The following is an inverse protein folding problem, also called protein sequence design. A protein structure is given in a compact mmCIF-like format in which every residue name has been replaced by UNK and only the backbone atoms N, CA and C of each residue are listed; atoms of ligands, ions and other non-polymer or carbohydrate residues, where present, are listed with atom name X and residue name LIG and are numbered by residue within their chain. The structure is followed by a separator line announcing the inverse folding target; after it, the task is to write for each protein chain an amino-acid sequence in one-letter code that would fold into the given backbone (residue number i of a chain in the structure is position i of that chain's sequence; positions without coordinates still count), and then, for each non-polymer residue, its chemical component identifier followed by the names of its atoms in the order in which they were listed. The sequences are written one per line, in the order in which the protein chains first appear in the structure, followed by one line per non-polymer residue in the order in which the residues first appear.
data_IF_557341655113
#
_entry.id   IF_557341655113
#
_cell.length_a   1.000
_cell.length_b   1.000
_cell.length_c   1.000
_cell.angle_alpha   90.00
_cell.angle_beta   90.00
_cell.angle_gamma   90.00
#
_symmetry.space_group_name_H-M   'P 1'
#
loop_
_entity.id
_entity.type
_entity.pdbx_description
1 polymer ?
#
# COMPACT_ATOMS: atom_id res chain seq x y z
N UNK A 1 30.36 1.49 14.65
CA UNK A 1 31.10 1.59 13.34
C UNK A 1 32.23 0.61 13.68
N UNK A 2 33.25 0.57 14.52
CA UNK A 2 34.89 -0.22 14.22
C UNK A 2 34.57 -1.80 14.31
N UNK A 3 33.27 -2.19 14.87
CA UNK A 3 32.97 -3.55 14.70
C UNK A 3 32.86 -4.25 13.30
N UNK A 4 31.62 -3.60 13.21
CA UNK A 4 31.16 -3.65 11.41
C UNK A 4 32.29 -3.64 10.55
N UNK A 5 33.06 -2.85 10.46
CA UNK A 5 34.33 -2.36 9.64
C UNK A 5 35.56 -3.65 10.04
N UNK A 6 35.48 -3.92 11.34
CA UNK A 6 36.49 -5.07 11.21
C UNK A 6 36.11 -6.72 10.54
N UNK A 7 34.20 -6.65 10.90
CA UNK A 7 33.72 -7.61 10.14
C UNK A 7 33.55 -7.86 8.85
N UNK A 8 33.57 -6.87 7.85
CA UNK A 8 33.68 -6.28 6.56
C UNK A 8 35.42 -7.09 6.19
N UNK A 9 36.21 -6.19 6.99
CA UNK A 9 37.52 -6.22 6.29
C UNK A 9 37.85 -8.15 6.80
N UNK A 10 37.07 -8.38 7.97
CA UNK A 10 37.03 -10.15 7.76
C UNK A 10 36.45 -10.60 6.77
N UNK A 11 35.66 -10.31 6.33
CA UNK A 11 35.04 -10.95 5.31
C UNK A 11 35.96 -10.70 3.71
N UNK A 12 36.32 -10.11 3.56
CA UNK A 12 37.47 -9.81 2.73
C UNK A 12 38.68 -10.36 2.75
N UNK A 13 38.98 -11.38 3.75
CA UNK A 13 40.19 -12.16 4.22
C UNK A 13 41.02 -11.32 5.16
N UNK A 14 41.03 -10.74 6.00
CA UNK A 14 41.73 -10.24 7.17
C UNK A 14 41.80 -11.05 7.98
N UNK A 15 42.96 -11.84 8.64
CA UNK A 15 43.02 -12.18 9.94
C UNK A 15 43.45 -11.80 11.10
N UNK A 16 43.16 -10.22 10.97
CA UNK A 16 44.19 -9.47 12.04
C UNK A 16 42.99 -9.33 13.15
N UNK A 17 43.36 -8.71 14.22
CA UNK A 17 42.66 -8.44 15.58
C UNK A 17 41.88 -7.32 15.64
N UNK A 18 40.85 -7.60 15.84
CA UNK A 18 39.71 -6.06 16.28
C UNK A 18 40.29 -4.85 16.60
N UNK A 19 41.70 -5.24 17.73
CA UNK A 19 42.18 -3.77 18.43
C UNK A 19 42.78 -3.11 17.71
N UNK A 20 43.61 -3.56 16.33
CA UNK A 20 44.13 -1.99 15.27
C UNK A 20 42.89 -1.35 14.74
N UNK A 21 42.12 -2.05 14.25
CA UNK A 21 40.45 -1.50 13.93
C UNK A 21 40.21 -0.57 14.66
N UNK A 22 39.86 -0.84 16.17
CA UNK A 22 39.40 -0.03 17.03
C UNK A 22 39.96 1.37 17.10
N UNK A 23 41.38 1.13 17.42
CA UNK A 23 42.99 2.18 17.72
C UNK A 23 42.48 3.06 16.51
N UNK A 24 42.34 2.70 15.11
CA UNK A 24 42.75 3.51 13.81
C UNK A 24 41.25 4.46 13.36
N UNK A 25 39.76 3.42 14.07
CA UNK A 25 38.77 4.45 13.82
C UNK A 25 38.46 5.67 15.21
N UNK A 26 39.17 5.26 16.01
CA UNK A 26 39.34 6.12 17.47
C UNK A 26 39.85 6.90 17.52
N UNK A 27 41.00 6.99 16.58
CA UNK A 27 42.19 7.93 16.03
C UNK A 27 41.52 8.80 15.40
N UNK A 28 40.81 8.19 14.32
CA UNK A 28 40.02 8.93 12.71
C UNK A 28 38.59 10.24 13.42
N UNK A 29 38.38 9.29 14.92
CA UNK A 29 37.20 10.18 15.49
C UNK A 29 37.72 11.24 15.75
N UNK A 30 38.94 11.26 16.80
CA UNK A 30 39.40 12.24 17.34
C UNK A 30 40.11 13.28 16.34
N UNK A 31 40.06 12.76 15.27
CA UNK A 31 41.70 13.88 14.43
C UNK A 31 40.12 14.51 13.53
N UNK A 32 38.69 14.32 13.49
CA UNK A 32 37.53 14.72 13.03
C UNK A 32 37.14 16.02 13.78
N UNK A 33 37.97 15.85 14.94
CA UNK A 33 37.01 16.82 16.02
C UNK A 33 36.09 16.48 16.75
N UNK A 34 35.05 15.34 16.78
CA UNK A 34 34.19 14.75 17.30
C UNK A 34 35.10 14.99 18.58
N UNK A 35 34.64 15.66 19.62
CA UNK A 35 34.41 15.22 20.74
C UNK A 35 34.42 16.99 22.32
N UNK A 36 33.19 16.41 22.27
CA UNK A 36 32.92 16.82 23.49
C UNK A 36 31.59 16.25 24.49
N UNK A 37 31.82 15.35 24.89
CA UNK A 37 30.21 14.51 25.55
C UNK A 37 29.75 15.41 26.21
N UNK A 38 29.11 15.99 25.72
CA UNK A 38 27.91 16.67 26.73
C UNK A 38 27.10 16.04 27.94
N UNK A 39 27.34 16.35 29.18
CA UNK A 39 26.48 15.59 30.73
C UNK A 39 25.38 15.72 30.08
N UNK A 40 24.47 14.52 30.43
CA UNK A 40 23.14 14.32 30.27
C UNK A 40 22.28 13.66 31.09
N UNK A 41 21.59 13.86 31.62
CA UNK A 41 20.61 13.64 32.63
C UNK A 41 19.95 12.21 32.20
N UNK A 42 19.98 11.08 32.79
CA UNK A 42 19.20 9.98 32.19
C UNK A 42 17.74 10.12 32.63
N UNK A 43 16.89 10.18 31.25
CA UNK A 43 15.67 10.21 31.34
C UNK A 43 15.20 8.78 31.97
N UNK A 44 14.19 8.33 32.82
CA UNK A 44 13.36 7.26 33.16
C UNK A 44 12.26 7.24 32.53
N UNK A 45 11.44 6.26 31.72
CA UNK A 45 10.13 6.14 31.68
C UNK A 45 9.64 4.90 32.08
N UNK A 46 8.53 5.44 32.26
CA UNK A 46 7.45 4.40 32.63
C UNK A 46 6.68 2.93 31.72
N UNK A 47 6.41 2.09 31.65
CA UNK A 47 6.25 0.84 31.04
C UNK A 47 5.15 1.75 30.23
N UNK A 48 4.68 1.62 28.70
CA UNK A 48 3.84 1.99 28.01
C UNK A 48 3.57 3.30 28.20
N UNK A 49 4.16 4.19 28.68
CA UNK A 49 4.35 5.67 28.42
C UNK A 49 4.90 6.28 27.61
N UNK A 50 5.77 6.32 26.71
CA UNK A 50 6.16 7.10 25.62
C UNK A 50 6.98 6.02 24.19
N UNK A 51 6.25 6.75 23.15
CA UNK A 51 6.75 6.35 21.63
C UNK A 51 7.39 7.03 20.90
N UNK A 52 9.30 7.71 21.52
CA UNK A 52 9.91 8.41 19.82
C UNK A 52 9.70 7.90 18.86
N UNK A 53 9.52 9.16 17.71
CA UNK A 53 9.52 9.02 16.65
C UNK A 53 10.40 10.06 16.01
N UNK A 54 11.45 9.47 14.79
CA UNK A 54 12.47 10.28 14.26
C UNK A 54 12.45 10.23 12.96
N UNK A 55 13.07 10.62 12.26
CA UNK A 55 13.37 10.68 10.72
C UNK A 55 14.63 10.50 10.12
N UNK A 56 15.55 9.51 9.23
CA UNK A 56 16.53 9.61 8.70
C UNK A 56 16.48 9.55 7.31
N UNK A 57 17.03 9.89 6.71
CA UNK A 57 17.94 9.74 4.96
C UNK A 57 18.65 8.77 4.54
N UNK A 58 18.24 7.26 3.84
CA UNK A 58 19.24 6.81 3.88
C UNK A 58 19.37 5.98 2.44
N UNK A 59 20.58 5.90 1.85
CA UNK A 59 20.71 5.36 0.27
C UNK A 59 21.01 3.67 0.05
N UNK A 60 19.64 3.74 -0.55
CA UNK A 60 19.55 2.29 -0.68
C UNK A 60 19.57 1.58 -2.19
N UNK A 61 19.93 0.67 -2.70
CA UNK A 61 19.81 -0.10 -4.19
C UNK A 61 18.50 -0.71 -4.16
N UNK A 62 17.74 -0.08 -5.11
CA UNK A 62 16.32 -0.82 -5.57
C UNK A 62 16.52 -1.01 -7.05
N UNK A 63 15.96 -2.42 -7.57
CA UNK A 63 16.46 -2.49 -8.95
C UNK A 63 17.46 -2.30 -9.57
N UNK A 64 18.71 -2.34 -8.73
CA UNK A 64 19.82 -2.13 -9.22
C UNK A 64 20.37 -0.52 -8.90
N UNK A 65 19.40 0.08 -8.66
CA UNK A 65 19.24 1.47 -8.94
C UNK A 65 19.78 2.54 -7.80
N UNK A 66 20.33 3.48 -7.18
CA UNK A 66 20.39 3.96 -6.00
C UNK A 66 19.41 4.81 -5.99
N UNK A 67 18.86 4.50 -4.88
CA UNK A 67 17.61 5.37 -4.26
C UNK A 67 18.14 6.54 -2.89
N UNK A 68 17.63 7.43 -2.83
CA UNK A 68 17.77 8.07 -1.76
C UNK A 68 15.98 7.91 -1.03
N UNK A 69 16.15 7.34 0.04
CA UNK A 69 14.57 7.07 0.78
C UNK A 69 14.34 7.76 2.28
N UNK A 70 13.48 7.74 2.56
CA UNK A 70 13.31 8.35 4.17
C UNK A 70 12.91 7.36 5.20
N UNK A 71 13.81 7.49 6.18
CA UNK A 71 13.26 6.12 7.06
C UNK A 71 12.27 6.51 8.18
N UNK A 72 11.47 6.25 8.70
CA UNK A 72 10.64 6.70 10.09
C UNK A 72 11.24 5.55 11.27
N UNK A 73 11.72 6.55 12.31
CA UNK A 73 12.27 5.19 13.19
C UNK A 73 11.35 5.63 14.43
N UNK A 74 10.95 4.98 15.21
CA UNK A 74 10.17 4.23 15.99
C UNK A 74 11.19 3.40 17.24
N UNK A 75 10.78 3.89 18.64
CA UNK A 75 11.21 3.14 19.31
C UNK A 75 9.96 3.53 20.83
N UNK A 76 9.71 2.42 22.01
CA UNK A 76 9.35 2.42 22.58
C UNK A 76 10.34 3.13 24.18
N UNK A 77 10.48 4.51 24.58
CA UNK A 77 11.11 4.55 25.26
C UNK A 77 11.69 3.45 26.48
N UNK A 78 10.96 3.27 27.26
CA UNK A 78 10.88 1.91 27.81
C UNK A 78 11.52 0.79 27.99
N UNK A 79 10.67 0.09 27.03
CA UNK A 79 11.79 -1.37 26.84
C UNK A 79 12.71 -1.43 25.48
N UNK A 80 13.05 0.12 24.86
CA UNK A 80 14.01 0.29 23.68
C UNK A 80 13.48 -0.58 22.41
N UNK A 81 12.37 -1.20 22.58
CA UNK A 81 11.94 -1.73 21.62
C UNK A 81 12.08 -0.95 20.22
N UNK A 82 12.73 -1.18 18.71
CA UNK A 82 13.02 -0.21 17.77
C UNK A 82 11.93 -0.79 16.59
N UNK A 83 11.42 0.04 15.63
CA UNK A 83 10.68 -0.17 14.54
C UNK A 83 11.12 0.81 13.47
N UNK A 84 11.56 0.36 12.19
CA UNK A 84 12.02 1.07 11.20
C UNK A 84 10.82 0.82 10.10
N UNK A 85 10.85 2.14 9.13
CA UNK A 85 10.25 1.76 8.22
C UNK A 85 10.58 2.46 7.16
N UNK A 86 10.69 1.81 5.62
CA UNK A 86 10.97 3.19 4.82
C UNK A 86 10.36 3.38 3.97
N UNK A 87 10.24 4.64 3.30
CA UNK A 87 9.54 5.94 2.38
C UNK A 87 10.44 5.70 1.13
N UNK A 88 9.49 6.05 -0.55
CA UNK A 88 10.55 6.58 -1.30
C UNK A 88 10.36 7.95 -0.94
N UNK A 89 11.63 9.09 -1.43
CA UNK A 89 11.68 10.23 -1.32
C UNK A 89 11.36 10.64 -2.94
N UNK A 90 10.30 11.43 -2.50
CA UNK A 90 9.76 12.46 -3.93
C UNK A 90 11.07 12.98 -4.25
N UNK A 91 11.62 12.39 -5.58
CA UNK A 91 12.60 13.46 -6.10
C UNK A 91 12.19 14.70 -6.10
N UNK A 92 12.71 15.78 -5.82
CA UNK A 92 12.22 17.58 -5.28
C UNK A 92 12.64 18.12 -6.68
N UNK A 93 11.91 19.11 -7.13
CA UNK A 93 12.88 20.32 -7.36
C UNK A 93 12.43 21.02 -6.17
N UNK A 94 13.69 21.89 -5.63
CA UNK A 94 13.69 22.83 -5.06
C UNK A 94 12.61 24.21 -4.75
N UNK A 95 11.72 24.12 -5.95
CA UNK A 95 11.54 25.81 -5.66
C UNK A 95 9.69 25.40 -5.58
N UNK A 96 9.30 25.37 -4.78
CA UNK A 96 7.67 24.63 -4.84
C UNK A 96 7.64 24.97 -3.17
N UNK A 97 6.72 26.43 -2.83
CA UNK A 97 6.25 26.66 -1.87
C UNK A 97 5.29 25.66 -1.44
N UNK A 98 5.15 24.70 -2.07
CA UNK A 98 4.03 23.92 -1.90
C UNK A 98 4.39 22.63 -1.93
N UNK A 99 5.50 22.27 -1.50
CA UNK A 99 6.14 20.57 -1.23
C UNK A 99 5.97 20.58 0.20
N UNK A 100 5.67 21.45 1.08
CA UNK A 100 5.43 21.11 2.56
C UNK A 100 4.56 20.28 3.36
N UNK A 101 3.48 19.88 2.53
CA UNK A 101 2.20 19.33 2.04
C UNK A 101 2.44 17.76 2.22
N UNK A 102 3.47 17.14 1.68
CA UNK A 102 3.75 15.30 0.91
C UNK A 102 4.09 14.71 1.68
N UNK A 103 4.24 14.73 2.72
CA UNK A 103 5.04 13.97 3.65
C UNK A 103 3.74 13.15 5.11
N UNK A 104 2.82 13.67 5.01
CA UNK A 104 1.77 13.69 6.25
C UNK A 104 1.23 11.89 5.48
N UNK A 105 1.24 11.77 4.39
CA UNK A 105 0.76 10.36 4.07
C UNK A 105 1.18 9.01 4.76
N UNK A 106 2.80 9.50 4.12
CA UNK A 106 4.02 8.98 4.78
C UNK A 106 4.19 8.62 6.43
N UNK A 107 3.93 9.97 6.72
CA UNK A 107 3.90 9.46 8.60
C UNK A 107 2.82 9.04 9.55
N UNK A 108 1.46 9.17 8.54
CA UNK A 108 0.41 8.69 8.87
C UNK A 108 0.75 7.09 8.61
N UNK A 109 0.91 6.47 7.77
CA UNK A 109 1.50 5.08 7.36
C UNK A 109 1.89 4.60 8.22
N UNK A 110 3.33 5.43 8.63
CA UNK A 110 4.40 5.03 9.65
C UNK A 110 3.83 5.15 10.73
N UNK A 111 3.13 5.78 11.29
CA UNK A 111 2.18 5.57 13.06
C UNK A 111 1.29 4.45 12.45
N UNK A 112 0.78 3.70 11.80
CA UNK A 112 -0.44 3.06 11.86
C UNK A 112 0.70 1.75 11.80
N UNK A 113 1.57 1.61 11.22
CA UNK A 113 2.55 0.15 10.88
C UNK A 113 3.25 0.36 11.97
N UNK A 114 3.56 0.86 13.03
CA UNK A 114 4.44 1.46 14.20
C UNK A 114 3.62 0.59 15.67
N UNK A 115 2.44 1.17 15.60
CA UNK A 115 1.04 0.80 16.01
C UNK A 115 1.25 -0.41 16.01
N UNK A 116 1.16 -0.73 15.17
CA UNK A 116 0.24 -2.32 14.37
C UNK A 116 1.67 -3.12 15.04
N UNK A 117 2.87 -3.01 15.33
CA UNK A 117 4.36 -3.68 14.90
C UNK A 117 4.61 -3.66 16.63
N UNK A 118 3.76 -2.65 17.19
CA UNK A 118 4.19 -2.72 18.56
C UNK A 118 2.68 -3.70 19.68
N UNK A 119 1.77 -3.66 18.88
CA UNK A 119 0.36 -4.46 18.99
C UNK A 119 -0.58 -3.67 20.04
N UNK A 120 0.39 -2.27 20.36
CA UNK A 120 -0.66 -1.84 21.05
C UNK A 120 -0.08 -0.25 20.96
N UNK A 121 -1.08 0.24 22.03
CA UNK A 121 -0.82 2.40 21.78
C UNK A 121 -0.44 2.74 23.29
N UNK A 122 0.76 3.41 22.99
CA UNK A 122 1.12 4.24 24.05
C UNK A 122 0.57 5.54 24.43
N UNK A 123 0.69 6.08 25.71
CA UNK A 123 0.14 7.05 26.37
C UNK A 123 0.38 8.36 25.61
N UNK A 124 1.84 8.86 25.12
CA UNK A 124 2.32 9.69 24.39
C UNK A 124 2.98 9.44 23.58
N UNK A 125 3.74 10.67 22.15
CA UNK A 125 4.67 10.31 21.14
C UNK A 125 5.22 11.03 21.59
N UNK A 126 6.89 11.20 21.56
CA UNK A 126 7.91 12.42 21.96
C UNK A 126 8.21 12.78 20.47
N UNK A 127 8.32 13.81 19.63
CA UNK A 127 8.37 14.12 18.33
C UNK A 127 9.55 15.13 18.39
N UNK A 128 10.60 14.93 17.61
CA UNK A 128 11.65 16.32 17.34
C UNK A 128 11.29 16.79 16.19
N UNK A 129 10.20 17.97 16.46
CA UNK A 129 10.15 18.48 15.79
C UNK A 129 9.99 18.89 14.49
N UNK A 130 9.60 17.67 13.86
CA UNK A 130 9.67 17.93 11.86
C UNK A 130 8.61 18.84 11.57
N UNK A 131 9.09 19.73 10.51
CA UNK A 131 8.39 20.41 9.79
C UNK A 131 7.13 20.39 8.74
N UNK A 132 7.65 18.66 9.15
CA UNK A 132 5.70 17.88 8.43
C UNK A 132 4.59 17.59 9.23
N UNK A 133 4.91 17.46 10.57
CA UNK A 133 3.98 17.81 11.68
C UNK A 133 3.39 18.85 12.56
N UNK A 134 4.31 19.87 12.23
CA UNK A 134 3.89 21.23 12.67
C UNK A 134 3.50 22.67 11.72
N UNK A 135 2.63 22.89 11.33
CA UNK A 135 1.87 23.74 10.78
C UNK A 135 2.78 25.19 10.91
N UNK A 136 2.57 25.37 12.36
CA UNK A 136 3.12 27.56 12.78
C UNK A 136 3.65 26.95 14.10
N UNK A 137 5.04 27.21 14.33
CA UNK A 137 5.75 27.88 15.44
C UNK A 137 5.38 29.20 16.14
N UNK A 138 4.54 29.12 16.87
CA UNK A 138 4.42 30.65 17.49
C UNK A 138 5.55 31.29 18.25
N UNK A 139 5.61 32.71 18.37
CA UNK A 139 6.84 33.04 19.39
C UNK A 139 6.39 33.00 20.63
N UNK A 140 5.14 32.44 21.12
CA UNK A 140 4.83 32.05 22.44
C UNK A 140 5.50 30.55 22.66
N UNK A 141 6.12 29.72 21.56
CA UNK A 141 6.36 28.18 21.59
C UNK A 141 5.23 27.48 21.43
N UNK A 142 3.82 28.13 21.44
CA UNK A 142 3.10 27.21 21.12
C UNK A 142 2.99 26.66 19.56
N UNK A 143 3.17 25.05 19.52
CA UNK A 143 2.74 24.68 17.41
C UNK A 143 1.54 24.23 17.43
N UNK A 144 1.31 24.45 16.35
CA UNK A 144 0.01 23.69 16.00
C UNK A 144 0.49 22.88 15.49
N UNK A 145 0.12 21.85 15.46
CA UNK A 145 0.32 20.29 14.55
C UNK A 145 -0.82 20.31 12.97
N UNK A 146 -0.29 19.62 12.36
CA UNK A 146 -0.76 19.00 11.26
C UNK A 146 -2.13 18.76 11.37
N UNK A 147 -3.50 18.67 10.87
CA UNK A 147 -4.96 18.15 11.35
C UNK A 147 -5.01 17.35 11.19
N UNK A 148 -4.54 16.23 10.22
CA UNK A 148 -4.37 14.97 9.74
C UNK A 148 -3.53 14.26 10.94
N UNK A 149 -2.41 14.76 11.44
CA UNK A 149 -1.60 14.60 12.54
C UNK A 149 -2.94 14.55 13.46
N UNK A 150 -3.40 15.11 13.88
CA UNK A 150 -4.01 15.61 15.33
C UNK A 150 -5.03 14.45 15.51
N UNK A 151 -5.93 14.28 14.82
CA UNK A 151 -6.86 13.33 14.27
C UNK A 151 -6.14 12.02 14.32
N UNK A 152 -5.21 11.74 13.97
CA UNK A 152 -4.47 10.17 13.98
C UNK A 152 -4.63 10.19 15.81
N UNK A 153 -3.97 11.40 16.10
CA UNK A 153 -3.57 11.51 17.51
C UNK A 153 -4.63 11.19 18.79
N UNK A 154 -5.86 11.84 18.17
CA UNK A 154 -6.91 11.79 18.74
C UNK A 154 -7.28 10.48 18.38
N UNK A 155 -7.32 9.72 17.60
CA UNK A 155 -8.21 8.41 17.09
C UNK A 155 -7.25 7.60 18.42
N UNK A 156 -6.49 7.53 18.54
CA UNK A 156 -5.72 6.48 19.46
C UNK A 156 -5.46 7.28 20.56
N UNK A 157 -5.99 8.11 20.75
CA UNK A 157 -5.81 9.04 21.77
C UNK A 157 -4.62 8.86 22.12
N UNK A 158 -3.66 9.51 21.78
CA UNK A 158 -2.53 9.62 21.94
C UNK A 158 -2.05 10.81 22.07
N UNK A 159 -1.25 11.60 23.27
CA UNK A 159 -0.76 13.08 23.34
C UNK A 159 1.11 13.45 22.84
N UNK A 160 0.55 14.15 22.11
CA UNK A 160 1.61 14.63 21.09
C UNK A 160 2.62 15.49 21.62
N UNK A 161 3.67 14.93 22.36
CA UNK A 161 4.82 16.00 22.95
C UNK A 161 5.84 16.74 22.01
N UNK A 162 6.05 17.60 21.73
CA UNK A 162 7.46 17.85 21.04
C UNK A 162 8.60 17.87 22.12
N UNK A 163 9.84 17.64 21.59
CA UNK A 163 10.97 17.86 22.12
C UNK A 163 11.43 19.73 22.42
N UNK A 164 11.66 20.00 23.20
CA UNK A 164 11.97 21.65 24.02
C UNK A 164 13.29 22.06 23.01
N UNK A 165 13.12 22.94 22.39
CA UNK A 165 14.22 23.62 21.53
C UNK A 165 15.39 23.79 22.05
N UNK A 166 16.35 23.05 21.70
CA UNK A 166 17.82 23.08 22.17
C UNK A 166 18.11 22.48 23.80
N UNK A 167 16.88 21.64 23.98
CA UNK A 167 17.16 20.65 25.27
C UNK A 167 17.70 19.54 24.36
N UNK A 168 19.21 19.18 24.37
CA UNK A 168 20.05 18.37 24.24
C UNK A 168 20.03 17.17 24.98
N UNK A 169 19.70 16.89 26.22
CA UNK A 169 19.46 16.78 27.16
C UNK A 169 18.50 15.43 27.14
N UNK A 170 16.99 16.07 26.24
CA UNK A 170 15.94 14.96 26.06
C UNK A 170 16.09 14.11 24.69
N UNK A 171 17.25 15.08 23.89
CA UNK A 171 17.65 14.47 22.43
C UNK A 171 18.79 13.08 22.63
N UNK A 172 19.46 13.22 23.63
CA UNK A 172 20.85 12.10 23.60
C UNK A 172 20.82 10.64 23.95
N UNK A 173 18.89 10.71 23.98
CA UNK A 173 18.70 9.00 23.68
C UNK A 173 18.55 8.70 22.84
N UNK A 174 17.65 9.63 21.58
CA UNK A 174 17.20 9.87 19.95
C UNK A 174 18.10 9.48 19.68
N UNK A 175 19.06 10.57 19.40
CA UNK A 175 20.13 10.62 18.68
C UNK A 175 21.17 8.79 18.46
N UNK A 176 21.26 9.02 19.72
CA UNK A 176 22.28 7.90 19.74
C UNK A 176 21.79 6.18 19.63
N UNK A 177 19.93 6.45 19.67
CA UNK A 177 19.33 5.21 18.97
C UNK A 177 19.41 5.28 17.42
N UNK A 178 18.79 5.98 16.97
CA UNK A 178 18.68 6.45 15.32
C UNK A 178 20.13 6.13 14.65
N UNK A 179 21.17 6.99 15.37
CA UNK A 179 22.69 6.18 14.91
C UNK A 179 23.08 5.63 15.12
N UNK A 180 22.49 4.64 16.03
CA UNK A 180 22.92 2.73 16.23
C UNK A 180 22.07 2.13 15.12
N UNK A 181 21.05 2.65 14.87
CA UNK A 181 20.15 2.02 14.01
C UNK A 181 20.38 2.10 12.90
N UNK A 182 20.81 3.62 11.93
CA UNK A 182 21.41 3.72 10.96
C UNK A 182 22.98 2.43 10.51
N UNK A 183 23.60 2.50 11.11
CA UNK A 183 24.74 1.56 11.52
C UNK A 183 24.45 0.43 11.73
N UNK A 184 23.28 -0.40 12.44
CA UNK A 184 23.09 -1.17 11.96
C UNK A 184 22.39 -2.46 10.99
N UNK A 185 21.28 -1.17 10.45
CA UNK A 185 20.36 -1.38 9.58
C UNK A 185 20.66 -1.59 8.01
N UNK A 186 21.28 -0.17 8.04
CA UNK A 186 21.94 0.44 6.81
C UNK A 186 23.18 0.26 6.37
N UNK A 187 24.55 -0.25 7.14
CA UNK A 187 25.59 -0.22 6.51
C UNK A 187 26.07 -1.73 7.11
N UNK A 188 26.35 -2.70 5.37
CA UNK A 188 26.46 -1.91 4.00
C UNK A 188 25.39 -1.55 4.09
N UNK A 189 25.73 -0.96 2.56
CA UNK A 189 24.06 -0.03 1.39
C UNK A 189 23.57 -1.68 1.63
N UNK A 190 22.08 -1.25 1.11
CA UNK A 190 21.35 -2.05 1.08
C UNK A 190 20.96 -2.31 -0.39
N UNK A 191 20.66 -3.59 -0.64
CA UNK A 191 20.23 -3.91 -2.06
C UNK A 191 18.83 -4.46 -1.93
N UNK A 192 17.58 -4.12 -2.45
CA UNK A 192 16.42 -4.62 -3.06
C UNK A 192 16.07 -5.10 -4.00
N UNK A 193 15.05 -5.53 -4.84
CA UNK A 193 14.42 -5.90 -5.84
C UNK A 193 13.04 -4.14 -5.82
N UNK A 194 12.23 -4.30 -4.41
CA UNK A 194 11.46 -2.92 -4.74
C UNK A 194 11.44 -2.33 -2.68
N UNK A 195 10.61 -1.54 -2.66
CA UNK A 195 10.95 -1.19 -1.79
C UNK A 195 9.71 -2.10 -0.31
N UNK A 196 9.31 -3.26 -0.92
CA UNK A 196 7.83 -3.88 -0.14
C UNK A 196 9.21 -5.00 0.81
N UNK A 197 9.92 -5.40 -0.16
CA UNK A 197 10.87 -6.38 -0.13
C UNK A 197 11.72 -5.95 1.36
N UNK A 198 12.33 -4.68 1.02
CA UNK A 198 13.07 -3.40 2.17
C UNK A 198 12.51 -3.63 3.30
N UNK A 199 11.50 -3.39 3.33
CA UNK A 199 10.37 -2.78 4.74
C UNK A 199 9.96 -4.16 5.44
N UNK A 200 9.85 -5.50 4.43
CA UNK A 200 9.52 -6.82 5.61
C UNK A 200 10.69 -6.91 6.26
N UNK A 201 12.33 -7.05 5.32
CA UNK A 201 13.39 -7.13 5.92
C UNK A 201 13.83 -6.33 7.07
N UNK A 202 13.46 -5.06 7.39
CA UNK A 202 13.73 -4.06 8.68
C UNK A 202 12.72 -4.60 9.27
N UNK A 203 11.47 -4.95 8.94
CA UNK A 203 10.97 -4.96 10.06
C UNK A 203 11.32 -6.54 10.62
N UNK A 204 11.95 -7.71 9.68
CA UNK A 204 12.75 -8.75 10.39
C UNK A 204 13.71 -8.37 11.73
N UNK A 205 14.79 -7.63 11.42
CA UNK A 205 15.74 -6.96 11.86
C UNK A 205 15.54 -6.41 13.17
N UNK A 206 13.87 -5.61 12.76
CA UNK A 206 13.88 -5.18 14.28
C UNK A 206 13.01 -5.93 15.36
N UNK A 207 12.78 -7.19 14.87
CA UNK A 207 12.43 -8.08 15.73
C UNK A 207 13.51 -8.92 16.32
N UNK A 208 14.81 -8.78 15.62
CA UNK A 208 16.46 -9.54 15.84
C UNK A 208 17.18 -8.93 16.68
N UNK A 209 16.88 -7.51 16.51
CA UNK A 209 17.69 -6.47 17.69
C UNK A 209 16.91 -6.36 18.90
N UNK A 210 15.53 -7.32 18.88
CA UNK A 210 15.04 -7.42 20.43
C UNK A 210 16.04 -8.52 21.49
N UNK A 211 16.43 -9.14 20.55
CA UNK A 211 17.29 -9.84 21.31
C UNK A 211 18.31 -9.46 21.75
N UNK A 212 18.84 -8.63 21.82
CA UNK A 212 20.10 -7.99 22.35
C UNK A 212 19.50 -7.13 23.89
N UNK A 213 20.51 -7.61 24.47
CA UNK A 213 20.57 -6.84 26.01
C UNK A 213 20.31 -5.26 26.11
N UNK A 214 19.28 -5.27 27.22
CA UNK A 214 18.84 -3.59 27.51
C UNK A 214 19.66 -3.16 27.66
N UNK A 215 19.63 -1.57 27.64
CA UNK A 215 21.08 -0.90 27.90
C UNK A 215 21.23 -0.44 29.38
N UNK A 216 19.50 -0.24 30.13
CA UNK A 216 19.57 -0.21 31.02
C UNK A 216 19.69 -1.45 32.22
N UNK A 217 18.95 -2.68 32.08
CA UNK A 217 18.52 -3.43 32.62
C UNK A 217 19.49 -4.66 31.69
N UNK A 218 20.94 -5.11 32.04
CA UNK A 218 22.09 -5.76 31.56
C UNK A 218 21.32 -7.45 31.64
N UNK A 219 20.80 -7.58 32.54
CA UNK A 219 20.20 -8.86 32.53
C UNK A 219 19.51 -9.54 31.86
N UNK A 220 18.76 -8.79 31.17
CA UNK A 220 17.32 -8.78 30.35
C UNK A 220 17.67 -8.62 29.42
N UNK A 221 17.04 -8.97 27.65
CA UNK A 221 16.41 -8.83 26.60
C UNK A 221 15.64 -7.13 26.83
N UNK A 222 15.68 -6.53 25.50
CA UNK A 222 15.11 -5.93 24.71
C UNK A 222 13.47 -6.54 24.99
N UNK A 223 13.62 -7.76 24.32
CA UNK A 223 12.41 -8.38 24.26
C UNK A 223 11.69 -9.10 25.34
N UNK A 224 12.24 -9.36 26.52
CA UNK A 224 12.08 -9.40 27.80
C UNK A 224 11.24 -8.12 28.50
N UNK A 225 11.63 -7.11 28.16
CA UNK A 225 11.22 -6.03 29.16
C UNK A 225 9.94 -5.63 27.67
N UNK A 226 10.18 -5.84 26.55
CA UNK A 226 9.19 -5.19 25.98
C UNK A 226 7.83 -6.34 26.21
N UNK A 227 7.77 -7.74 26.42
CA UNK A 227 6.91 -8.26 27.09
C UNK A 227 5.76 -8.11 28.12
N UNK A 228 6.89 -7.44 29.09
CA UNK A 228 6.34 -6.43 30.39
C UNK A 228 5.66 -5.45 29.73
N UNK A 229 6.02 -4.81 28.60
CA UNK A 229 5.48 -3.16 28.37
C UNK A 229 3.94 -3.44 27.72
N UNK A 230 4.13 -4.43 26.56
CA UNK A 230 3.22 -4.61 25.63
C UNK A 230 1.70 -4.78 26.40
N UNK A 231 1.55 -5.50 28.01
CA UNK A 231 0.89 -5.87 29.09
C UNK A 231 0.07 -4.71 29.01
N UNK A 232 0.76 -3.49 29.23
CA UNK A 232 0.27 -1.93 29.92
C UNK A 232 -0.12 -1.12 28.30
N UNK A 233 0.43 -1.59 27.10
CA UNK A 233 -0.01 -0.70 26.08
C UNK A 233 -1.90 -0.93 25.82
N UNK A 234 -2.60 0.23 25.93
CA UNK A 234 -3.81 -0.02 25.48
C UNK A 234 -4.12 -0.85 24.12
N UNK A 235 -4.94 -0.83 24.32
CA UNK A 235 -5.00 -2.05 23.05
C UNK A 235 -5.32 -1.46 21.37
N UNK A 236 -5.09 -2.22 20.73
CA UNK A 236 -6.03 -1.75 18.93
C UNK A 236 -7.31 -1.09 18.92
N UNK A 237 -7.40 0.16 18.80
CA UNK A 237 -8.84 0.20 18.00
C UNK A 237 -8.93 -0.08 16.40
N UNK A 238 -9.78 0.09 15.73
CA UNK A 238 -9.73 0.02 13.94
C UNK A 238 -8.71 0.84 13.51
N UNK A 239 -7.92 -0.10 12.82
CA UNK A 239 -6.76 1.17 11.94
C UNK A 239 -7.01 2.54 11.47
N UNK A 240 -6.55 3.55 11.56
CA UNK A 240 -6.43 4.94 11.51
C UNK A 240 -6.70 4.53 9.81
N UNK A 241 -7.23 5.23 9.20
CA UNK A 241 -7.32 6.03 7.79
C UNK A 241 -6.45 6.70 7.08
N UNK A 242 -5.20 6.42 7.74
CA UNK A 242 -4.01 7.25 6.73
C UNK A 242 -4.20 7.73 5.49
N UNK A 243 -5.06 7.97 5.09
CA UNK A 243 -5.17 9.08 4.00
C UNK A 243 -5.05 10.73 3.87
N UNK A 244 -4.79 11.14 2.51
CA UNK A 244 -4.87 12.43 2.43
C UNK A 244 -5.98 12.92 1.75
N UNK A 245 -7.21 13.17 1.67
CA UNK A 245 -8.61 13.54 0.72
C UNK A 245 -8.23 14.47 -0.07
N UNK A 246 -8.72 14.91 -1.34
CA UNK A 246 -8.91 15.95 -1.82
C UNK A 246 -10.16 16.18 -2.93
N UNK A 247 -10.75 16.70 -3.37
CA UNK A 247 -11.72 16.71 -4.03
C UNK A 247 -10.96 17.29 -5.56
N UNK A 248 -10.90 16.42 -6.70
CA UNK A 248 -10.70 17.11 -8.11
C UNK A 248 -11.53 16.44 -8.97
N UNK A 249 -11.37 17.42 -9.98
CA UNK A 249 -12.16 17.39 -11.09
C UNK A 249 -11.32 16.52 -11.96
N UNK A 250 -12.38 14.79 -12.20
CA UNK A 250 -11.82 14.01 -13.46
C UNK A 250 -11.71 14.81 -15.18
N UNK A 251 -10.65 14.57 -15.69
CA UNK A 251 -10.66 15.17 -17.21
C UNK A 251 -11.30 14.62 -18.46
N UNK A 252 -11.93 15.28 -19.44
CA UNK A 252 -12.27 14.38 -20.24
C UNK A 252 -11.42 13.52 -20.69
N UNK A 253 -10.55 13.51 -20.81
CA UNK A 253 -9.78 12.16 -20.44
C UNK A 253 -9.40 10.96 -19.56
N UNK A 254 -10.37 10.93 -18.76
CA UNK A 254 -10.89 10.26 -17.70
C UNK A 254 -9.35 9.80 -16.57
N UNK A 255 -8.92 11.27 -16.54
CA UNK A 255 -7.73 11.02 -15.70
C UNK A 255 -7.74 12.47 -14.59
N UNK A 256 -7.57 11.69 -13.59
CA UNK A 256 -6.94 12.64 -12.25
C UNK A 256 -5.69 12.42 -12.38
N UNK A 257 -5.32 14.08 -11.37
CA UNK A 257 -4.07 14.49 -11.16
C UNK A 257 -3.81 14.62 -9.74
N UNK A 258 -2.57 13.83 -9.50
CA UNK A 258 -1.62 13.75 -7.86
C UNK A 258 -0.50 14.37 -8.06
N UNK A 259 0.07 14.52 -7.50
CA UNK A 259 1.36 15.15 -7.94
C UNK A 259 1.68 15.90 -9.01
N UNK A 260 2.66 15.42 -9.70
CA UNK A 260 3.03 15.39 -11.24
C UNK A 260 2.33 14.43 -11.67
N UNK A 261 1.55 13.34 -11.49
CA UNK A 261 1.19 12.13 -12.05
C UNK A 261 -0.21 12.09 -12.42
N UNK A 262 -0.59 11.35 -13.40
CA UNK A 262 -1.68 11.07 -13.75
C UNK A 262 -2.85 9.49 -13.60
N UNK A 263 -3.68 9.21 -12.81
CA UNK A 263 -4.23 8.21 -12.95
C UNK A 263 -5.73 7.97 -13.41
N UNK A 264 -5.68 6.80 -14.24
CA UNK A 264 -7.27 6.78 -14.46
C UNK A 264 -8.16 6.65 -14.06
N UNK A 265 -9.82 6.85 -14.42
CA UNK A 265 -11.04 6.77 -13.56
C UNK A 265 -12.04 5.94 -14.65
N UNK A 266 -12.83 5.51 -14.18
CA UNK A 266 -13.52 4.94 -15.41
C UNK A 266 -14.48 6.06 -15.72
N UNK A 267 -14.59 5.78 -16.97
CA UNK A 267 -15.37 6.92 -18.53
C UNK A 267 -16.44 7.54 -18.03
N UNK A 268 -17.41 7.05 -17.31
CA UNK A 268 -18.38 7.51 -16.50
C UNK A 268 -18.33 8.77 -15.53
N UNK A 269 -17.46 9.02 -15.20
CA UNK A 269 -16.97 10.08 -14.38
C UNK A 269 -16.43 11.04 -14.89
N UNK A 270 -16.17 10.96 -16.10
CA UNK A 270 -15.30 11.96 -16.74
C UNK A 270 -16.18 13.40 -16.89
N UNK A 271 -15.44 14.63 -16.30
CA UNK A 271 -16.12 15.69 -15.88
C UNK A 271 -16.39 16.03 -14.66
N UNK A 272 -16.43 15.07 -14.15
CA UNK A 272 -17.28 15.00 -12.26
C UNK A 272 -15.82 15.56 -11.54
N UNK A 273 -16.17 16.10 -10.49
CA UNK A 273 -15.58 15.96 -9.36
C UNK A 273 -15.71 14.49 -8.14
N UNK A 274 -14.80 14.49 -7.82
CA UNK A 274 -14.48 13.04 -7.00
C UNK A 274 -13.47 13.27 -5.96
N UNK A 275 -13.84 12.37 -4.85
CA UNK A 275 -12.41 12.75 -3.56
C UNK A 275 -11.27 11.48 -4.17
N UNK A 276 -10.14 12.08 -4.24
CA UNK A 276 -8.70 11.00 -4.01
C UNK A 276 -8.65 11.50 -3.58
N UNK A 277 -7.88 10.05 -2.60
CA UNK A 277 -7.15 9.33 -1.30
C UNK A 277 -5.95 8.99 -1.58
N UNK A 278 -4.85 9.86 -1.48
CA UNK A 278 -3.68 9.79 -1.17
C UNK A 278 -2.97 8.68 -0.11
N UNK A 279 -2.70 7.41 -0.09
CA UNK A 279 -1.76 6.76 0.64
C UNK A 279 -0.49 7.00 0.30
N UNK A 280 0.56 6.08 1.09
CA UNK A 280 2.06 6.45 1.39
C UNK A 280 1.89 5.16 0.11
N UNK A 281 1.44 4.62 -0.60
CA UNK A 281 1.70 3.30 -1.44
C UNK A 281 0.51 3.48 -2.78
N UNK A 282 -0.88 3.92 -2.60
CA UNK A 282 -1.46 4.14 -3.57
C UNK A 282 -2.38 5.18 -3.61
N UNK A 283 -2.89 5.50 -4.71
CA UNK A 283 -4.04 6.23 -4.83
C UNK A 283 -5.61 5.87 -5.43
N UNK A 284 -6.31 6.32 -4.12
CA UNK A 284 -7.84 5.94 -4.15
C UNK A 284 -8.61 6.73 -4.96
N UNK A 285 -9.00 6.58 -6.00
CA UNK A 285 -10.62 7.37 -6.05
C UNK A 285 -12.00 6.66 -5.91
N UNK A 286 -12.77 7.81 -4.68
CA UNK A 286 -13.94 7.62 -4.57
C UNK A 286 -15.31 8.33 -4.89
N UNK A 287 -16.19 7.97 -5.32
CA UNK A 287 -17.69 8.34 -5.76
C UNK A 287 -18.76 7.75 -5.36
N UNK A 288 -19.42 8.74 -4.34
CA UNK A 288 -20.43 8.31 -3.47
C UNK A 288 -20.46 6.91 -2.48
N UNK A 289 -18.91 7.17 -2.13
CA UNK A 289 -18.59 6.27 -1.18
C UNK A 289 -18.13 4.85 -1.44
N UNK A 290 -17.55 4.74 -2.71
CA UNK A 290 -17.34 3.66 -3.32
C UNK A 290 -16.30 4.13 -3.73
N UNK A 291 -15.13 2.88 -4.21
CA UNK A 291 -14.07 2.63 -4.45
C UNK A 291 -14.45 2.65 -6.04
N UNK A 292 -13.84 3.68 -6.73
CA UNK A 292 -14.45 3.21 -8.61
C UNK A 292 -12.88 3.10 -9.23
N UNK A 293 -11.67 3.57 -8.18
CA UNK A 293 -10.24 3.25 -8.57
C UNK A 293 -9.11 3.27 -8.11
N UNK A 294 -8.29 2.30 -8.06
CA UNK A 294 -6.98 2.09 -7.15
C UNK A 294 -6.34 2.13 -7.82
N UNK A 295 -4.80 2.34 -7.87
CA UNK A 295 -3.62 2.75 -8.45
C UNK A 295 -2.57 2.92 -7.64
N UNK A 296 -1.45 1.72 -7.92
CA UNK A 296 -0.12 2.12 -7.10
C UNK A 296 0.55 3.51 -7.55
N UNK A 297 1.25 4.32 -6.31
CA UNK A 297 1.57 5.48 -6.25
C UNK A 297 2.48 5.48 -6.88
N UNK A 298 3.03 6.36 -7.73
CA UNK A 298 4.37 6.51 -8.42
C UNK A 298 5.00 8.00 -7.89
N UNK A 299 6.19 7.74 -7.66
CA UNK A 299 7.20 8.40 -7.25
C UNK A 299 8.06 9.53 -8.06
N UNK A 300 8.12 8.87 -9.19
CA UNK A 300 8.93 9.65 -10.56
C UNK A 300 7.71 10.49 -10.91
N UNK A 301 7.88 11.17 -11.82
CA UNK A 301 6.87 12.64 -12.28
C UNK A 301 6.98 12.00 -13.75
N UNK A 302 5.47 12.61 -14.37
CA UNK A 302 5.07 12.83 -15.54
C UNK A 302 4.75 11.57 -16.18
N UNK A 303 4.46 10.60 -14.90
CA UNK A 303 4.09 8.76 -15.04
C UNK A 303 2.48 9.22 -15.45
N UNK A 304 1.39 8.70 -16.28
CA UNK A 304 0.16 8.42 -16.57
C UNK A 304 -0.42 7.26 -17.00
N UNK A 305 -0.78 6.81 -15.70
CA UNK A 305 -1.31 5.08 -14.80
C UNK A 305 -2.23 4.96 -15.84
N UNK A 306 -2.47 4.05 -16.59
CA UNK A 306 -3.86 3.54 -17.22
C UNK A 306 -4.76 2.19 -16.81
N UNK A 307 -5.34 2.35 -16.57
CA UNK A 307 -6.44 0.84 -16.43
C UNK A 307 -7.36 0.90 -17.62
N UNK A 308 -6.88 0.17 -18.85
CA UNK A 308 -7.53 -0.44 -19.96
C UNK A 308 -8.85 -0.11 -19.63
N UNK A 309 -9.80 -1.18 -18.68
CA UNK A 309 -10.98 -1.67 -18.66
C UNK A 309 -11.34 0.00 -18.17
N UNK A 310 -11.14 1.41 -17.47
CA UNK A 310 -11.54 2.38 -17.32
C UNK A 310 -12.03 2.68 -18.97
N UNK A 311 -11.71 2.64 -19.89
CA UNK A 311 -11.84 3.16 -20.50
C UNK A 311 -12.39 2.45 -22.11
N UNK A 312 -12.86 0.73 -21.95
CA UNK A 312 -13.45 -0.04 -23.00
C UNK A 312 -14.91 0.44 -22.81
N UNK A 313 -15.75 1.02 -21.99
CA UNK A 313 -16.99 1.75 -22.30
C UNK A 313 -17.45 2.71 -23.70
N UNK A 314 -16.16 3.63 -23.68
CA UNK A 314 -15.46 4.54 -24.49
C UNK A 314 -15.69 3.84 -25.88
N UNK A 315 -15.36 2.41 -25.84
CA UNK A 315 -14.31 1.41 -27.77
C UNK A 315 -16.03 1.46 -28.23
N UNK A 316 -17.11 1.65 -27.74
CA UNK A 316 -18.33 1.35 -28.17
C UNK A 316 -18.51 1.78 -29.00
N UNK A 317 -18.33 3.87 -29.29
CA UNK A 317 -18.40 4.63 -29.90
C UNK A 317 -17.46 4.70 -30.77
N UNK A 318 -16.22 4.50 -30.86
CA UNK A 318 -14.72 4.43 -31.17
C UNK A 318 -13.78 2.79 -31.20
N UNK A 319 -14.07 2.06 -31.22
CA UNK A 319 -13.72 0.85 -31.72
C UNK A 319 -12.13 1.21 -32.39
N UNK A 320 -12.08 1.71 -33.41
CA UNK A 320 -10.88 1.81 -33.77
C UNK A 320 -9.77 2.71 -32.46
N UNK A 321 -9.86 3.34 -31.71
CA UNK A 321 -9.03 3.89 -30.55
C UNK A 321 -8.49 2.35 -29.54
N UNK A 322 -8.78 0.98 -29.94
CA UNK A 322 -8.22 0.16 -29.52
C UNK A 322 -7.22 -0.36 -29.43
N UNK A 323 -6.55 -0.26 -31.28
CA UNK A 323 -5.33 0.05 -31.77
C UNK A 323 -4.30 0.87 -30.83
N UNK A 324 -4.26 2.30 -31.16
CA UNK A 324 -3.64 3.42 -31.21
C UNK A 324 -3.88 3.84 -29.70
N UNK A 325 -4.84 3.78 -28.78
CA UNK A 325 -5.26 4.37 -27.75
C UNK A 325 -4.44 4.11 -26.77
N UNK A 326 -3.57 4.92 -25.96
CA UNK A 326 -2.45 5.02 -24.98
C UNK A 326 -3.08 4.36 -23.93
N UNK A 327 -4.52 3.48 -23.42
CA UNK A 327 -4.68 2.92 -22.27
C UNK A 327 -4.33 1.22 -23.21
N UNK A 328 -4.19 1.24 -24.15
CA UNK A 328 -4.36 -0.21 -24.86
C UNK A 328 -3.20 -0.69 -25.04
N UNK A 329 -1.90 0.52 -25.03
CA UNK A 329 -0.50 0.21 -25.48
C UNK A 329 -0.13 -0.88 -24.19
N UNK A 330 0.58 -2.31 -25.20
CA UNK A 330 1.14 -2.92 -23.65
C UNK A 330 -0.06 -3.52 -22.66
N UNK A 331 -1.20 -3.25 -23.22
CA UNK A 331 -2.63 -4.02 -22.19
C UNK A 331 -2.35 -5.57 -22.39
N UNK A 332 -1.83 -6.05 -20.99
CA UNK A 332 -1.93 -7.60 -20.70
C UNK A 332 -2.77 -8.30 -20.40
N UNK A 333 -3.42 -9.07 -21.43
CA UNK A 333 -4.78 -9.61 -21.57
C UNK A 333 -4.72 -11.18 -21.37
N UNK A 334 -5.48 -12.01 -21.27
CA UNK A 334 -4.90 -13.35 -20.84
C UNK A 334 -4.72 -13.72 -22.68
N UNK A 335 -4.08 -15.19 -22.41
CA UNK A 335 -3.90 -15.81 -23.42
C UNK A 335 -4.88 -15.79 -24.39
N UNK A 336 -5.54 -16.50 -24.10
CA UNK A 336 -6.89 -17.09 -25.48
C UNK A 336 -7.19 -15.82 -25.69
N UNK A 337 -7.27 -14.41 -25.22
CA UNK A 337 -7.99 -13.22 -25.82
C UNK A 337 -6.69 -12.55 -26.40
N UNK A 338 -5.40 -12.78 -25.97
CA UNK A 338 -4.42 -12.11 -27.25
C UNK A 338 -4.87 -12.55 -28.27
N UNK A 339 -4.68 -13.61 -28.34
CA UNK A 339 -4.91 -14.62 -29.36
C UNK A 339 -6.13 -14.48 -30.67
N UNK A 340 -7.14 -14.08 -30.00
CA UNK A 340 -8.66 -13.92 -30.83
C UNK A 340 -8.38 -12.36 -30.84
N UNK A 341 -7.73 -11.48 -30.38
CA UNK A 341 -7.53 -10.20 -30.44
C UNK A 341 -6.37 -9.88 -31.89
N UNK A 342 -5.86 -11.10 -31.75
CA UNK A 342 -4.12 -10.82 -32.60
C UNK A 342 -5.18 -11.32 -34.25
N UNK A 343 -6.29 -12.27 -34.30
CA UNK A 343 -7.08 -13.02 -35.11
C UNK A 343 -7.66 -11.24 -35.88
N UNK A 344 -8.52 -11.52 -34.93
CA UNK A 344 -9.45 -10.07 -35.62
C UNK A 344 -8.80 -8.56 -36.39
N UNK A 345 -7.62 -8.32 -35.28
CA UNK A 345 -7.20 -6.94 -36.21
C UNK A 345 -6.95 -6.98 -37.30
N UNK A 346 -6.69 -8.66 -38.01
CA UNK A 346 -5.94 -8.87 -39.35
C UNK A 346 -7.28 -8.97 -40.34
N UNK A 347 -8.71 -8.01 -39.72
CA UNK A 347 -9.78 -7.74 -41.07
C UNK A 347 -10.29 -6.58 -40.43
N UNK A 348 -11.08 -5.90 -41.92
CA UNK A 348 -11.30 -4.60 -41.40
C UNK A 348 -12.58 -4.77 -40.73
N UNK A 349 -13.09 -4.22 -39.52
CA UNK A 349 -14.37 -4.26 -38.44
C UNK A 349 -13.46 -5.38 -37.43
N UNK A 350 -12.85 -5.92 -37.54
CA UNK A 350 -12.54 -6.89 -36.21
C UNK A 350 -12.10 -6.42 -34.96
N UNK A 351 -11.66 -4.86 -35.24
CA UNK A 351 -12.23 -3.94 -33.94
C UNK A 351 -13.30 -3.74 -32.75
N UNK A 352 -14.50 -4.04 -33.95
CA UNK A 352 -15.72 -4.13 -33.64
C UNK A 352 -15.96 -5.33 -32.77
N UNK A 353 -15.87 -6.37 -33.61
CA UNK A 353 -16.25 -8.15 -32.61
C UNK A 353 -14.99 -7.80 -31.24
N UNK A 354 -14.21 -7.47 -31.55
CA UNK A 354 -12.66 -7.62 -30.10
C UNK A 354 -13.86 -6.51 -29.16
N UNK A 355 -14.23 -5.46 -29.64
CA UNK A 355 -14.53 -4.11 -28.63
C UNK A 355 -15.75 -5.16 -27.99
N UNK A 356 -16.96 -5.49 -28.67
CA UNK A 356 -18.33 -6.48 -28.18
C UNK A 356 -17.59 -7.32 -27.16
N UNK A 357 -16.50 -8.48 -27.63
CA UNK A 357 -16.00 -9.28 -26.42
C UNK A 357 -16.05 -8.65 -25.06
N UNK A 358 -15.02 -7.52 -24.99
CA UNK A 358 -14.43 -6.74 -24.14
C UNK A 358 -15.80 -6.19 -23.24
N UNK A 359 -16.74 -5.71 -23.94
CA UNK A 359 -18.05 -5.53 -23.41
C UNK A 359 -18.73 -6.30 -22.52
N UNK A 360 -19.22 -7.74 -23.06
CA UNK A 360 -18.93 -9.16 -22.67
C UNK A 360 -18.55 -9.35 -21.58
N UNK A 361 -17.15 -8.80 -21.59
CA UNK A 361 -16.38 -9.29 -20.48
C UNK A 361 -16.74 -8.00 -19.09
N UNK A 362 -17.05 -7.20 -19.43
CA UNK A 362 -17.95 -5.99 -18.26
C UNK A 362 -18.98 -6.58 -18.10
N UNK A 363 -19.91 -7.47 -18.75
CA UNK A 363 -21.10 -7.73 -18.39
C UNK A 363 -21.47 -8.92 -17.15
N UNK A 364 -20.41 -9.57 -18.14
CA UNK A 364 -20.65 -11.23 -17.47
C UNK A 364 -19.33 -11.68 -16.46
N UNK A 365 -18.28 -10.86 -16.39
CA UNK A 365 -17.04 -11.10 -15.84
C UNK A 365 -15.99 -11.39 -16.23
N UNK A 366 -15.09 -11.50 -16.32
CA UNK A 366 -13.60 -11.82 -16.84
C UNK A 366 -13.73 -12.99 -17.39
N UNK A 367 -13.77 -13.86 -15.37
CA UNK A 367 -13.42 -15.36 -15.56
C UNK A 367 -14.74 -15.85 -16.58
N UNK A 368 -15.22 -15.95 -16.69
CA UNK A 368 -16.53 -16.40 -17.55
C UNK A 368 -15.93 -16.11 -18.95
N UNK A 369 -15.92 -15.14 -19.75
CA UNK A 369 -15.17 -14.42 -20.69
C UNK A 369 -14.00 -15.38 -20.84
N UNK A 370 -13.09 -15.14 -20.40
CA UNK A 370 -11.80 -15.82 -20.32
C UNK A 370 -11.54 -17.58 -20.77
N UNK A 371 -12.88 -18.28 -19.61
CA UNK A 371 -13.13 -19.92 -19.95
C UNK A 371 -13.67 -19.41 -21.25
N UNK A 372 -14.52 -18.86 -21.82
CA UNK A 372 -15.29 -19.38 -22.93
C UNK A 372 -13.86 -19.00 -24.35
N UNK A 373 -13.31 -18.18 -24.19
CA UNK A 373 -12.02 -17.67 -24.82
C UNK A 373 -11.34 -18.87 -25.00
N UNK A 374 -10.86 -19.64 -23.82
CA UNK A 374 -9.67 -20.75 -23.80
C UNK A 374 -10.68 -21.45 -24.56
N UNK A 375 -11.58 -22.21 -24.57
CA UNK A 375 -12.38 -23.47 -25.59
C UNK A 375 -12.70 -22.78 -26.64
N UNK A 376 -12.73 -21.50 -27.11
CA UNK A 376 -13.00 -21.49 -28.43
C UNK A 376 -11.64 -21.43 -29.15
N UNK A 377 -10.78 -21.16 -28.58
CA UNK A 377 -8.84 -21.51 -28.86
C UNK A 377 -8.85 -22.68 -28.87
N UNK A 378 -9.08 -23.69 -28.07
CA UNK A 378 -9.34 -25.44 -28.37
C UNK A 378 -9.90 -25.72 -29.67
N UNK A 379 -10.92 -25.29 -29.74
CA UNK A 379 -12.14 -25.89 -31.02
C UNK A 379 -11.56 -24.98 -31.82
N UNK A 380 -11.13 -23.89 -32.14
CA UNK A 380 -10.90 -23.23 -33.37
C UNK A 380 -11.53 -22.56 -33.79
N UNK A 381 -12.78 -22.30 -32.95
CA UNK A 381 -13.87 -21.24 -33.10
C UNK A 381 -14.05 -19.77 -32.72
N UNK A 382 -13.10 -19.35 -33.51
CA UNK A 382 -12.55 -18.01 -33.37
C UNK A 382 -13.90 -16.70 -33.61
N UNK A 383 -14.55 -17.13 -33.86
CA UNK A 383 -15.78 -15.64 -34.57
C UNK A 383 -16.49 -15.66 -32.92
N UNK A 384 -17.02 -14.14 -33.38
CA UNK A 384 -18.15 -13.47 -31.72
C UNK A 384 -18.80 -14.37 -31.47
N UNK A 385 -20.14 -14.68 -32.79
CA UNK A 385 -21.24 -15.70 -31.72
C UNK A 385 -20.61 -16.94 -31.67
N UNK A 386 -19.65 -17.87 -32.30
CA UNK A 386 -19.27 -18.67 -31.32
C UNK A 386 -19.14 -18.30 -29.51
N UNK A 387 -18.12 -17.69 -29.73
CA UNK A 387 -17.76 -17.37 -28.46
C UNK A 387 -18.92 -16.36 -27.78
N UNK A 388 -19.38 -15.93 -27.57
CA UNK A 388 -20.86 -15.69 -27.52
C UNK A 388 -21.89 -16.97 -26.89
N UNK A 389 -21.80 -18.30 -27.72
CA UNK A 389 -22.73 -19.21 -27.04
C UNK A 389 -21.76 -19.92 -26.52
N UNK A 390 -20.48 -20.09 -26.39
CA UNK A 390 -19.85 -20.91 -25.14
C UNK A 390 -20.15 -19.53 -23.73
N UNK A 391 -19.63 -18.28 -23.89
CA UNK A 391 -19.93 -17.52 -22.57
C UNK A 391 -21.53 -18.11 -21.95
N UNK A 392 -22.58 -18.44 -22.50
CA UNK A 392 -23.80 -18.70 -22.49
C UNK A 392 -23.49 -20.48 -21.89
N UNK A 393 -23.02 -21.03 -22.40
CA UNK A 393 -22.84 -22.75 -21.73
C UNK A 393 -22.29 -22.27 -20.39
N UNK A 394 -21.31 -21.33 -20.15
CA UNK A 394 -20.51 -21.21 -19.16
C UNK A 394 -21.53 -20.87 -18.11
N UNK A 395 -22.39 -19.72 -18.45
CA UNK A 395 -23.38 -19.48 -17.50
C UNK A 395 -24.22 -20.09 -17.01
N UNK A 396 -24.60 -21.28 -18.31
CA UNK A 396 -25.68 -22.40 -17.43
C UNK A 396 -25.78 -22.75 -16.74
N UNK A 397 -26.88 -23.12 -15.42
CA UNK A 397 -26.47 -23.93 -14.17
C UNK A 397 -26.55 -25.17 -14.61
N UNK A 398 -25.45 -25.91 -14.29
CA UNK A 398 -25.30 -27.17 -13.91
C UNK A 398 -26.43 -28.20 -13.80
N UNK A 399 -27.41 -28.60 -14.84
CA UNK A 399 -28.36 -29.53 -14.13
C UNK A 399 -27.88 -30.75 -13.59
N UNK A 400 -28.58 -30.99 -12.44
CA UNK A 400 -28.36 -31.98 -11.51
C UNK A 400 -28.50 -32.80 -12.41
N UNK A 401 -28.18 -34.06 -12.09
CA UNK A 401 -28.04 -35.40 -12.70
C UNK A 401 -29.65 -35.78 -12.30
N UNK A 402 -30.32 -36.12 -13.16
CA UNK A 402 -31.62 -36.38 -12.70
C UNK A 402 -31.84 -37.71 -11.68
N UNK A 403 -32.08 -37.56 -10.92
CA UNK A 403 -32.46 -38.31 -9.09
C UNK A 403 -33.00 -39.72 -10.18
N UNK A 404 -32.02 -40.31 -9.58
CA UNK A 404 -32.14 -42.20 -9.73
C UNK A 404 -34.15 -42.41 -9.30
N UNK A 405 -34.78 -42.63 -9.91
CA UNK A 405 -36.45 -42.90 -9.81
C UNK A 405 -36.53 -44.52 -9.50
N UNK A 406 -35.62 -45.08 -9.44
CA UNK A 406 -35.86 -46.92 -9.30
C UNK A 406 -35.86 -47.16 -7.67
N UNK A 407 -36.16 -46.31 -6.61
CA UNK A 407 -36.19 -46.30 -5.67
C UNK A 407 -37.80 -46.26 -4.93
N UNK A 408 -38.34 -44.93 -6.08
CA UNK A 408 -39.53 -44.41 -5.73
C UNK A 408 -40.63 -45.34 -6.54
N UNK A 409 -42.01 -45.09 -5.66
CA UNK A 409 -43.07 -46.10 -6.12
C UNK A 409 -43.21 -45.36 -7.43
N UNK A 410 -43.79 -46.38 -8.87
CA UNK A 410 -44.66 -45.28 -9.70
C UNK A 410 -45.80 -45.17 -9.95
N UNK A 411 -46.21 -44.06 -10.19
CA UNK A 411 -47.54 -43.65 -10.33
C UNK A 411 -48.56 -44.88 -11.27
N UNK A 412 -49.24 -45.29 -11.05
CA UNK A 412 -49.94 -46.67 -11.33
C UNK A 412 -51.11 -45.84 -12.13
N UNK A 413 -51.29 -44.62 -12.73
CA UNK A 413 -52.27 -43.65 -13.55
C UNK A 413 -50.91 -42.45 -14.29
N UNK A 414 -51.10 -42.69 -15.55
CA UNK A 414 -50.74 -41.35 -16.19
C UNK A 414 -51.76 -39.89 -15.95
N UNK A 415 -50.91 -38.86 -15.40
CA UNK A 415 -51.20 -37.35 -15.35
C UNK A 415 -51.66 -37.54 -16.45
N UNK A 416 -53.11 -37.08 -17.09
CA UNK A 416 -53.54 -36.63 -18.17
C UNK A 416 -53.68 -35.14 -17.66
N UNK A 417 -53.26 -34.06 -18.46
CA UNK A 417 -53.33 -32.59 -18.39
C UNK A 417 -54.78 -32.69 -18.99
N UNK A 418 -55.86 -32.00 -17.85
CA UNK A 418 -56.90 -31.76 -18.07
C UNK A 418 -57.48 -30.09 -18.05
N UNK A 419 -56.89 -29.88 -19.49
CA UNK A 419 -57.17 -28.38 -19.50
C UNK A 419 -58.20 -27.85 -19.59
N UNK A 420 -59.35 -27.98 -20.04
CA UNK A 420 -60.67 -27.56 -19.54
C UNK A 420 -60.88 -27.38 -18.15
N UNK A 421 -60.03 -28.09 -17.14
CA UNK A 421 -60.33 -27.37 -15.40
C UNK A 421 -59.56 -26.04 -15.42
N UNK A 422 -58.98 -25.49 -16.63
CA UNK A 422 -58.48 -24.31 -16.79
C UNK A 422 -59.48 -23.17 -17.34
N UNK A 423 -60.13 -23.90 -18.30
CA UNK A 423 -61.20 -23.23 -18.90
C UNK A 423 -62.28 -22.13 -17.86
N UNK A 424 -62.09 -22.77 -16.59
CA UNK A 424 -63.30 -22.37 -15.88
C UNK A 424 -62.41 -21.06 -15.26
N UNK A 425 -61.21 -20.86 -15.29
CA UNK A 425 -60.39 -19.42 -14.53
C UNK A 425 -60.44 -18.82 -15.63
N UNK A 426 -60.65 -18.74 -17.10
CA UNK A 426 -61.05 -17.45 -18.08
C UNK A 426 -62.41 -17.23 -17.95
N UNK A 427 -63.24 -17.88 -17.74
CA UNK A 427 -64.80 -17.39 -17.66
C UNK A 427 -65.03 -16.66 -16.16
N UNK A 428 -64.15 -16.88 -15.02
CA UNK A 428 -64.40 -15.77 -13.95
C UNK A 428 -63.62 -14.28 -13.87
N UNK A 429 -62.76 -14.33 -14.82
CA UNK A 429 -61.83 -13.04 -15.27
C UNK A 429 -62.94 -12.06 -16.10
N UNK A 430 -63.91 -12.74 -16.96
CA UNK A 430 -64.80 -11.59 -17.45
C UNK A 430 -65.80 -11.52 -17.12
N UNK A 431 -65.87 -11.46 -15.28
CA UNK A 431 -67.50 -10.77 -15.08
C UNK A 431 -66.90 -9.83 -14.25
N UNK A 432 -65.80 -9.60 -14.06
CA UNK A 432 -64.86 -8.56 -12.71
C UNK A 432 -64.07 -7.44 -13.66
N UNK A 433 -64.90 -7.25 -15.14
CA UNK A 433 -64.51 -5.94 -15.80
C UNK A 433 -65.51 -4.68 -16.34
#
# INVERSE_FOLDING_TARGET
MAKKLSEAIVAEGNTGSYSPVQRFVSALMKSVGISVCDAFIPLHFALGDALQFDWSEEYVLLGGVEHKVHVAHFHLCHSRKPFVVAYMNESEPVNAIGSRKRANEMVLDAFVQALAFFGGVPRRVIIDNPETMVTYVSRSKDRIFHPRFLALMNHDVIEPVTCTPASGWEKGQVENQVQFLRGELFCPKLAFDDLAPLNAWLRLRCEELAARRHPDQQHRTIADVFADEKIVLRPLGRPFDGSVEKTVRVRSTCLVQHDSNRYSVPSEHAGRHVSLRAYADRIVVVVCNEIVAAHKRHFTRNISCFEPWHYVPLLDRKPGALRDGAPFVGWDLPEAMQQIKKHYMRDKGGDRDFVDLLLLALTHGMDVVETACDRAVEQNTLRLPAIINLINQVLEPVIPPLADTHGYPQLTLRPEADCKRYEALCVAGAVAA
#
